data_IF_071398182058
#
_entry.id   IF_071398182058
#
_cell.length_a   1.000
_cell.length_b   1.000
_cell.length_c   1.000
_cell.angle_alpha   90.00
_cell.angle_beta   90.00
_cell.angle_gamma   90.00
#
_symmetry.space_group_name_H-M   'P 1'
#
loop_
_entity.id
_entity.type
_entity.pdbx_description
1 polymer ?
#
# COMPACT_ATOMS: atom_id res chain seq x y z
N UNK A 1 -11.45 -12.35 -23.42
CA UNK A 1 -9.86 -12.21 -23.62
C UNK A 1 -9.47 -13.02 -22.54
N UNK A 2 -8.57 -13.87 -22.68
CA UNK A 2 -8.36 -14.79 -21.18
C UNK A 2 -6.90 -14.09 -20.38
N UNK A 3 -6.61 -13.16 -20.78
CA UNK A 3 -5.48 -12.60 -19.98
C UNK A 3 -6.09 -11.53 -19.48
N UNK A 4 -7.07 -11.16 -19.46
CA UNK A 4 -8.00 -9.99 -18.64
C UNK A 4 -8.51 -10.91 -17.59
N UNK A 5 -9.52 -11.95 -17.89
CA UNK A 5 -10.40 -13.00 -17.15
C UNK A 5 -9.05 -13.31 -15.84
N UNK A 6 -8.38 -13.74 -16.52
CA UNK A 6 -7.07 -14.36 -14.75
C UNK A 6 -6.58 -13.12 -14.04
N UNK A 7 -6.19 -12.48 -15.12
CA UNK A 7 -5.72 -10.84 -14.48
C UNK A 7 -6.83 -10.39 -12.84
N UNK A 8 -8.27 -10.25 -13.26
CA UNK A 8 -9.19 -10.31 -12.51
C UNK A 8 -9.34 -11.44 -11.22
N UNK A 9 -9.11 -12.70 -11.44
CA UNK A 9 -9.43 -13.77 -10.99
C UNK A 9 -7.76 -13.57 -9.64
N UNK A 10 -6.62 -13.28 -10.14
CA UNK A 10 -5.25 -13.22 -9.55
C UNK A 10 -5.40 -11.63 -9.09
N UNK A 11 -6.02 -10.60 -9.05
CA UNK A 11 -6.15 -9.33 -8.69
C UNK A 11 -7.20 -9.43 -7.49
N UNK A 12 -8.36 -10.56 -7.60
CA UNK A 12 -9.38 -10.73 -6.02
C UNK A 12 -8.59 -11.89 -5.70
N UNK A 13 -7.71 -13.13 -5.91
CA UNK A 13 -7.16 -14.01 -4.47
C UNK A 13 -6.32 -13.49 -4.22
N UNK A 14 -5.30 -12.64 -4.41
CA UNK A 14 -3.82 -11.91 -4.02
C UNK A 14 -4.23 -11.24 -2.76
N UNK A 15 -4.90 -10.31 -2.63
CA UNK A 15 -5.45 -9.81 -1.14
C UNK A 15 -5.55 -10.36 -0.36
N UNK A 16 -5.94 -11.58 -0.38
CA UNK A 16 -6.06 -12.80 0.99
C UNK A 16 -5.37 -13.53 1.49
N UNK A 17 -4.35 -13.60 -0.29
CA UNK A 17 -3.15 -13.90 0.11
C UNK A 17 -1.50 -13.36 1.20
N UNK A 18 -1.54 -12.12 0.65
CA UNK A 18 -1.22 -10.86 1.26
C UNK A 18 -1.80 -10.41 2.78
N UNK A 19 -2.78 -10.83 3.54
CA UNK A 19 -3.89 -10.84 4.51
C UNK A 19 -3.02 -11.99 5.23
N UNK A 20 -3.30 -13.02 4.93
CA UNK A 20 -2.09 -14.21 5.47
C UNK A 20 -1.15 -14.02 5.61
N UNK A 21 -0.48 -13.53 4.81
CA UNK A 21 1.30 -13.36 4.73
C UNK A 21 1.25 -12.19 6.21
N UNK A 22 0.43 -11.10 6.29
CA UNK A 22 0.25 -9.90 7.78
C UNK A 22 0.11 -11.00 8.73
N UNK A 23 -0.39 -11.97 8.75
CA UNK A 23 -0.26 -13.01 10.16
C UNK A 23 0.75 -13.11 10.34
N UNK A 24 1.32 -13.99 9.37
CA UNK A 24 2.61 -14.19 9.81
C UNK A 24 3.62 -13.78 10.17
N UNK A 25 3.72 -12.51 9.18
CA UNK A 25 4.45 -11.71 9.22
C UNK A 25 4.16 -10.67 11.04
N UNK A 26 3.56 -10.46 11.67
CA UNK A 26 3.12 -10.43 12.49
C UNK A 26 2.75 -11.59 14.02
N UNK A 27 2.87 -12.48 13.76
CA UNK A 27 3.40 -13.95 14.26
C UNK A 27 4.74 -13.52 14.63
N UNK A 28 5.40 -13.92 13.72
CA UNK A 28 7.12 -13.30 13.59
C UNK A 28 7.48 -11.80 14.64
N UNK A 29 7.15 -11.01 14.31
CA UNK A 29 7.25 -9.98 15.03
C UNK A 29 6.72 -9.99 16.36
N UNK A 30 5.81 -10.49 16.86
CA UNK A 30 5.50 -10.78 18.23
C UNK A 30 6.35 -11.64 19.36
N UNK A 31 7.04 -12.76 18.45
CA UNK A 31 8.17 -13.05 18.85
C UNK A 31 9.25 -12.23 19.62
N UNK A 32 9.80 -11.15 19.56
CA UNK A 32 10.66 -10.41 19.10
C UNK A 32 10.37 -9.57 19.88
N UNK A 33 9.27 -8.98 19.76
CA UNK A 33 8.51 -7.37 19.83
C UNK A 33 9.20 -6.48 18.99
N UNK A 34 8.76 -5.07 18.91
CA UNK A 34 9.14 -4.16 17.81
C UNK A 34 10.69 -3.79 18.17
N UNK A 35 11.68 -3.55 17.48
CA UNK A 35 12.61 -2.65 17.39
C UNK A 35 12.08 -1.00 17.97
N UNK A 36 13.16 -0.32 18.25
CA UNK A 36 13.19 1.52 18.40
C UNK A 36 14.36 1.98 17.59
N UNK A 37 14.17 3.02 17.77
CA UNK A 37 15.39 4.50 17.05
C UNK A 37 16.68 4.37 17.44
N UNK A 38 16.62 3.66 18.58
CA UNK A 38 18.09 3.82 19.61
C UNK A 38 18.65 2.62 18.95
N UNK A 39 18.48 1.13 18.66
CA UNK A 39 18.36 0.33 18.10
C UNK A 39 18.86 -1.08 19.50
N UNK A 40 18.82 -0.37 20.50
CA UNK A 40 19.21 -1.26 21.93
C UNK A 40 17.82 -1.97 22.39
N UNK A 41 18.29 -2.59 23.09
CA UNK A 41 17.28 -3.47 23.52
C UNK A 41 16.16 -2.86 24.80
N UNK A 42 14.85 -2.74 24.56
CA UNK A 42 14.04 -1.77 25.27
C UNK A 42 13.32 -3.27 26.41
N UNK A 43 13.80 -3.84 26.88
CA UNK A 43 12.80 -4.58 27.85
C UNK A 43 12.96 -3.72 29.20
N UNK A 44 13.95 -3.22 29.15
CA UNK A 44 13.78 -2.38 30.93
C UNK A 44 12.46 -1.16 30.74
N UNK A 45 12.67 -0.52 29.71
CA UNK A 45 11.10 0.64 29.65
C UNK A 45 10.20 0.28 28.39
N UNK A 46 9.42 -0.95 28.77
CA UNK A 46 8.36 -1.23 28.04
C UNK A 46 7.03 -0.64 28.35
N UNK A 47 6.72 -0.08 27.26
CA UNK A 47 5.04 0.14 28.00
C UNK A 47 4.11 -0.37 27.64
N UNK A 48 2.38 -0.29 27.89
CA UNK A 48 1.56 -1.19 27.68
C UNK A 48 0.86 -0.20 26.30
N UNK A 49 0.27 -1.60 25.06
CA UNK A 49 -0.11 -0.95 23.58
C UNK A 49 -0.98 0.27 23.92
N UNK A 50 -2.01 -0.31 24.87
CA UNK A 50 -3.38 0.61 25.00
C UNK A 50 -2.85 1.12 26.28
N UNK A 51 -3.05 2.43 26.71
CA UNK A 51 -3.31 3.29 25.25
C UNK A 51 -2.64 4.20 24.88
N UNK A 52 -1.41 3.92 24.56
CA UNK A 52 -0.44 4.81 24.61
C UNK A 52 -0.51 4.37 22.96
N UNK A 53 -0.23 3.65 22.46
CA UNK A 53 0.61 2.99 20.70
C UNK A 53 -0.86 3.27 20.28
N UNK A 54 -2.12 2.97 20.84
CA UNK A 54 -3.75 3.11 20.44
C UNK A 54 -4.06 4.21 19.61
N UNK A 55 -3.87 5.17 20.60
CA UNK A 55 -4.18 6.62 20.15
C UNK A 55 -3.15 7.44 19.29
N UNK A 56 -2.26 6.81 19.07
CA UNK A 56 -1.03 7.26 18.31
C UNK A 56 -1.29 6.94 16.62
N UNK A 57 -1.87 5.38 17.07
CA UNK A 57 -2.08 5.04 15.84
C UNK A 57 -3.80 5.38 15.26
N UNK A 58 -4.54 5.53 16.05
CA UNK A 58 -6.04 6.35 15.76
C UNK A 58 -5.28 7.62 15.20
N UNK A 59 -4.40 8.60 15.76
CA UNK A 59 -4.13 9.95 15.18
C UNK A 59 -3.85 9.41 13.61
N UNK A 60 -2.88 8.89 13.66
CA UNK A 60 -1.70 8.27 11.77
C UNK A 60 -3.13 8.26 11.36
N UNK A 61 -4.19 6.71 11.82
CA UNK A 61 -5.60 6.80 10.69
C UNK A 61 -6.20 7.64 10.06
N UNK A 62 -6.89 8.86 10.98
CA UNK A 62 -7.50 9.73 11.16
C UNK A 62 -6.30 10.74 9.78
N UNK A 63 -5.03 10.93 10.36
CA UNK A 63 -4.35 11.54 9.20
C UNK A 63 -4.05 10.95 7.49
N UNK A 64 -4.35 9.45 7.82
CA UNK A 64 -4.26 8.80 6.12
C UNK A 64 -5.41 8.93 5.97
N UNK A 65 -6.54 8.95 6.43
CA UNK A 65 -8.23 9.02 6.33
C UNK A 65 -8.56 10.28 5.39
N UNK A 66 -8.01 11.43 6.24
CA UNK A 66 -7.97 13.14 5.11
C UNK A 66 -6.95 13.21 4.39
N UNK A 67 -6.11 12.57 4.51
CA UNK A 67 -4.94 12.54 2.72
C UNK A 67 -6.17 11.97 1.99
N UNK A 68 -6.33 10.84 2.14
CA UNK A 68 -6.99 9.95 1.16
C UNK A 68 -8.29 10.47 0.69
N UNK A 69 -9.05 11.21 1.61
CA UNK A 69 -10.08 11.97 1.05
C UNK A 69 -10.03 13.26 0.44
N UNK A 70 -9.06 13.99 1.21
CA UNK A 70 -8.62 15.24 0.01
C UNK A 70 -8.04 14.88 -1.18
N UNK A 71 -7.59 13.70 -1.65
CA UNK A 71 -6.96 13.24 -2.67
C UNK A 71 -8.07 13.00 -3.37
N UNK A 72 -9.15 12.11 -3.14
CA UNK A 72 -10.62 11.17 -3.90
C UNK A 72 -11.43 12.76 -3.54
N UNK A 73 -11.81 13.46 -2.89
CA UNK A 73 -12.85 14.56 -3.16
C UNK A 73 -12.57 15.86 -4.27
N UNK A 74 -10.93 16.54 -4.24
CA UNK A 74 -10.36 17.73 -4.29
C UNK A 74 -9.67 17.75 -5.82
N UNK A 75 -8.94 16.43 -6.36
CA UNK A 75 -8.19 15.70 -6.82
C UNK A 75 -7.90 14.43 -7.57
N UNK A 76 -9.47 13.55 -7.93
CA UNK A 76 -9.25 12.31 -7.57
C UNK A 76 -7.69 11.43 -8.74
N UNK A 77 -8.04 12.10 -10.00
CA UNK A 77 -7.01 12.07 -11.10
C UNK A 77 -5.27 12.51 -10.84
N UNK A 78 -4.66 13.21 -9.70
CA UNK A 78 -3.79 13.81 -10.01
C UNK A 78 -2.91 12.52 -10.29
N UNK A 79 -3.10 11.58 -9.11
CA UNK A 79 -1.69 10.34 -9.18
C UNK A 79 -2.35 9.17 -10.72
N UNK A 80 -3.31 9.51 -11.45
CA UNK A 80 -3.80 8.69 -12.58
C UNK A 80 -3.07 9.52 -13.78
N UNK A 81 -3.11 8.47 -14.78
CA UNK A 81 -2.56 8.96 -16.33
C UNK A 81 -4.04 8.97 -17.18
N UNK A 82 -4.25 9.95 -17.93
CA UNK A 82 -4.83 10.28 -18.73
C UNK A 82 -5.51 9.76 -19.65
N UNK A 83 -3.71 8.73 -20.10
CA UNK A 83 -4.25 7.75 -21.29
C UNK A 83 -5.40 6.41 -20.95
N UNK A 84 -5.31 6.18 -19.80
CA UNK A 84 -5.73 5.28 -19.36
C UNK A 84 -7.40 5.16 -19.29
N UNK A 85 -7.85 6.52 -19.81
CA UNK A 85 -9.45 7.18 -19.96
C UNK A 85 -9.87 6.77 -21.98
N UNK A 86 -8.74 6.50 -22.79
CA UNK A 86 -9.05 5.52 -23.66
C UNK A 86 -9.10 4.38 -23.70
N UNK A 87 -10.12 3.67 -24.30
CA UNK A 87 -9.75 2.47 -24.76
C UNK A 87 -8.65 1.34 -25.10
N UNK A 88 -8.45 0.33 -24.50
CA UNK A 88 -7.09 -0.08 -25.13
C UNK A 88 -7.06 -0.35 -26.73
N UNK A 89 -6.30 0.03 -27.30
CA UNK A 89 -6.18 -0.44 -28.67
C UNK A 89 -4.72 -1.13 -29.08
N UNK A 90 -5.26 -2.13 -29.58
CA UNK A 90 -3.74 -3.68 -29.49
C UNK A 90 -2.89 -2.58 -30.63
N UNK A 91 -3.64 -1.91 -31.51
CA UNK A 91 -2.58 -1.41 -32.79
C UNK A 91 -1.92 -0.43 -32.63
N UNK A 92 -2.00 0.14 -31.26
CA UNK A 92 -1.70 1.95 -31.11
C UNK A 92 -0.81 1.67 -29.91
N UNK A 93 0.27 1.75 -29.52
CA UNK A 93 1.26 2.43 -28.63
C UNK A 93 1.17 3.42 -28.28
N UNK A 94 0.61 4.50 -27.35
CA UNK A 94 0.94 5.78 -27.14
C UNK A 94 2.39 5.83 -26.32
N UNK A 95 2.76 7.19 -27.09
CA UNK A 95 4.03 7.98 -27.39
C UNK A 95 4.86 7.95 -25.51
N UNK A 96 3.85 7.86 -25.28
CA UNK A 96 5.00 8.28 -23.44
C UNK A 96 4.10 7.29 -22.58
N UNK A 97 4.11 6.19 -23.02
CA UNK A 97 3.60 4.83 -22.15
C UNK A 97 4.51 4.66 -20.70
N UNK A 98 3.77 4.48 -19.71
CA UNK A 98 4.91 4.65 -18.36
C UNK A 98 4.21 3.97 -17.63
N UNK A 99 4.29 3.28 -16.43
CA UNK A 99 3.64 2.51 -15.44
C UNK A 99 2.94 3.48 -14.32
N UNK A 100 2.16 3.24 -13.50
CA UNK A 100 1.73 4.06 -12.45
C UNK A 100 3.10 4.44 -11.54
N UNK A 101 3.02 5.81 -11.05
CA UNK A 101 4.09 6.20 -10.33
C UNK A 101 4.79 5.32 -9.07
N UNK A 102 4.43 4.40 -8.63
CA UNK A 102 5.04 3.85 -7.86
C UNK A 102 5.45 2.75 -8.00
N UNK A 103 5.80 2.50 -9.56
CA UNK A 103 6.89 1.74 -10.62
C UNK A 103 7.60 2.63 -10.92
N UNK A 104 7.84 3.77 -11.07
CA UNK A 104 8.74 4.46 -11.81
C UNK A 104 10.15 4.17 -11.48
N UNK A 105 10.46 4.24 -9.96
CA UNK A 105 11.58 4.03 -9.69
C UNK A 105 12.45 2.39 -10.18
N UNK A 106 11.70 1.71 -10.54
CA UNK A 106 11.89 0.71 -10.67
C UNK A 106 11.96 -0.03 -12.21
N UNK A 107 11.09 0.67 -13.14
CA UNK A 107 11.16 1.60 -14.23
C UNK A 107 11.92 2.13 -14.93
N UNK A 108 13.29 2.91 -14.02
CA UNK A 108 14.54 3.42 -14.67
C UNK A 108 15.31 2.72 -14.58
N UNK A 109 15.49 1.52 -14.46
CA UNK A 109 16.35 0.94 -13.82
C UNK A 109 16.88 -0.03 -14.84
#
# INVERSE_FOLDING_TARGET
NATLTRFFAFHFLFPFVIAAAIVLHLLFLHETGSNNPTGLNSNADKITFHPYFSYKDLLGFVVMLLALTSLALFSPNLLGDPENFTPANPLVTPPHIKPEWYFLFAYAI
#
